data_IF_363486412318
#
_entry.id   IF_363486412318
#
_cell.length_a   1.000
_cell.length_b   1.000
_cell.length_c   1.000
_cell.angle_alpha   90.00
_cell.angle_beta   90.00
_cell.angle_gamma   90.00
#
_symmetry.space_group_name_H-M   'P 1'
#
loop_
_entity.id
_entity.type
_entity.pdbx_description
1 polymer ?
#
# COMPACT_ATOMS: atom_id res chain seq x y z
N UNK A 1 -3.69 -10.93 -44.67
CA UNK A 1 -5.32 -11.28 -44.56
C UNK A 1 -5.00 -11.28 -42.89
N UNK A 2 -5.50 -10.04 -42.35
CA UNK A 2 -5.45 -9.73 -41.30
C UNK A 2 -5.87 -10.59 -40.00
N UNK A 3 -5.78 -10.95 -38.93
CA UNK A 3 -6.94 -11.71 -38.06
C UNK A 3 -6.88 -10.71 -37.14
N UNK A 4 -7.62 -9.89 -36.50
CA UNK A 4 -7.72 -9.71 -35.11
C UNK A 4 -8.45 -10.26 -34.43
N UNK A 5 -7.40 -10.17 -33.43
CA UNK A 5 -8.36 -11.36 -32.31
C UNK A 5 -8.62 -10.06 -31.66
N UNK A 6 -10.17 -10.01 -30.84
CA UNK A 6 -10.73 -8.99 -30.06
C UNK A 6 -10.86 -9.49 -28.84
N UNK A 7 -9.98 -8.63 -27.91
CA UNK A 7 -10.11 -9.11 -26.68
C UNK A 7 -11.39 -8.74 -25.72
N UNK A 8 -12.21 -10.05 -25.82
CA UNK A 8 -13.73 -9.68 -24.59
C UNK A 8 -13.10 -8.93 -23.50
N UNK A 9 -13.62 -7.59 -23.52
CA UNK A 9 -14.11 -7.01 -21.92
C UNK A 9 -14.77 -7.40 -21.70
N UNK A 10 -14.71 -8.49 -20.27
CA UNK A 10 -16.17 -9.42 -19.41
C UNK A 10 -16.15 -8.09 -18.79
N UNK A 11 -16.93 -7.16 -18.97
CA UNK A 11 -17.87 -6.61 -17.81
C UNK A 11 -17.94 -6.99 -16.37
N UNK A 12 -18.15 -7.12 -15.41
CA UNK A 12 -18.38 -7.76 -14.25
C UNK A 12 -19.22 -6.79 -12.99
N UNK A 13 -20.39 -7.11 -14.08
CA UNK A 13 -21.86 -5.82 -13.41
C UNK A 13 -21.39 -7.08 -11.54
N UNK A 14 -21.34 -6.10 -10.85
CA UNK A 14 -21.67 -6.15 -9.48
C UNK A 14 -22.69 -6.56 -9.15
N UNK A 15 -22.75 -7.59 -8.30
CA UNK A 15 -23.61 -8.51 -7.72
C UNK A 15 -24.10 -7.76 -6.12
N UNK A 16 -25.09 -7.14 -6.28
CA UNK A 16 -25.90 -7.11 -4.82
C UNK A 16 -25.59 -8.47 -3.61
N UNK A 17 -24.94 -7.68 -2.87
CA UNK A 17 -24.91 -8.88 -1.10
C UNK A 17 -25.84 -8.08 -0.94
N UNK A 18 -26.67 -8.91 0.01
CA UNK A 18 -27.71 -8.10 0.73
C UNK A 18 -27.42 -9.11 2.27
N UNK A 19 -26.75 -8.59 3.27
CA UNK A 19 -26.79 -9.82 4.11
C UNK A 19 -27.58 -9.67 5.18
N UNK A 20 -28.84 -10.69 5.08
CA UNK A 20 -29.74 -10.78 6.03
C UNK A 20 -29.25 -11.23 7.60
N UNK A 21 -29.42 -10.58 8.76
CA UNK A 21 -29.48 -10.68 9.94
C UNK A 21 -28.36 -11.83 10.79
N UNK A 22 -27.58 -10.92 11.91
CA UNK A 22 -27.63 -11.70 13.26
C UNK A 22 -27.77 -10.79 14.35
N UNK A 23 -27.74 -9.52 14.06
CA UNK A 23 -28.11 -8.22 14.96
C UNK A 23 -28.40 -7.19 14.23
N UNK A 24 -29.35 -6.70 14.91
CA UNK A 24 -30.68 -5.52 14.47
C UNK A 24 -30.43 -4.35 13.70
N UNK A 25 -29.16 -4.60 13.00
CA UNK A 25 -28.89 -3.32 11.83
C UNK A 25 -28.73 -4.09 10.94
N UNK A 26 -29.36 -3.42 9.78
CA UNK A 26 -29.33 -4.16 8.35
C UNK A 26 -27.84 -3.36 7.83
N UNK A 27 -26.87 -4.10 7.47
CA UNK A 27 -25.55 -3.81 6.87
C UNK A 27 -25.99 -3.71 4.98
N UNK A 28 -25.52 -2.91 4.09
CA UNK A 28 -25.42 -3.48 2.69
C UNK A 28 -23.82 -3.14 2.22
N UNK A 29 -22.81 -4.18 1.70
CA UNK A 29 -22.32 -3.97 1.03
C UNK A 29 -22.31 -3.62 -0.21
N UNK A 30 -21.78 -2.89 -1.14
CA UNK A 30 -21.59 -2.35 -2.77
C UNK A 30 -20.55 -2.24 -3.34
N UNK A 31 -20.28 -2.29 -4.20
CA UNK A 31 -19.23 -1.76 -5.34
C UNK A 31 -19.51 0.07 -5.02
N UNK A 32 -18.37 0.60 -4.70
CA UNK A 32 -18.63 2.69 -4.75
C UNK A 32 -18.44 2.81 -6.21
N UNK A 33 -18.61 3.80 -6.61
CA UNK A 33 -18.72 4.67 -7.82
C UNK A 33 -17.80 5.85 -7.90
N UNK A 34 -17.59 6.35 -8.99
CA UNK A 34 -16.76 7.85 -8.92
C UNK A 34 -17.72 9.38 -8.27
N UNK A 35 -19.23 8.89 -8.12
CA UNK A 35 -19.97 9.64 -7.63
C UNK A 35 -19.69 9.47 -6.19
N UNK A 36 -19.18 8.89 -5.50
CA UNK A 36 -19.11 8.24 -3.89
C UNK A 36 -18.12 8.99 -3.68
N UNK A 37 -16.71 9.27 -4.52
CA UNK A 37 -15.55 9.91 -4.06
C UNK A 37 -15.22 10.73 -3.00
N UNK A 38 -16.05 11.94 -3.02
CA UNK A 38 -16.19 12.93 -2.05
C UNK A 38 -16.93 12.08 -0.62
N UNK A 39 -17.17 11.56 -0.48
CA UNK A 39 -17.64 10.76 1.18
C UNK A 39 -16.36 9.64 1.36
N UNK A 40 -16.29 8.77 0.40
CA UNK A 40 -15.19 7.88 0.46
C UNK A 40 -13.40 8.47 1.04
N UNK A 41 -13.37 9.47 0.43
CA UNK A 41 -12.24 10.32 0.94
C UNK A 41 -12.24 10.97 2.09
N UNK A 42 -13.75 11.37 2.82
CA UNK A 42 -13.70 12.20 3.80
C UNK A 42 -14.08 10.72 4.83
N UNK A 43 -14.62 9.81 4.83
CA UNK A 43 -14.39 8.63 5.43
C UNK A 43 -13.06 8.59 5.49
N UNK A 44 -12.36 8.31 4.76
CA UNK A 44 -10.52 7.43 5.29
C UNK A 44 -10.12 8.39 5.60
N UNK A 45 -10.16 10.12 5.68
CA UNK A 45 -9.55 11.03 6.43
C UNK A 45 -9.70 11.13 8.23
N UNK A 46 -10.25 9.97 8.46
CA UNK A 46 -10.59 10.12 9.54
C UNK A 46 -9.44 9.46 10.14
N UNK A 47 -8.58 8.54 9.44
CA UNK A 47 -7.69 7.63 9.79
C UNK A 47 -6.49 8.07 8.57
N UNK A 48 -6.04 9.08 8.63
CA UNK A 48 -5.06 9.38 7.32
C UNK A 48 -3.97 7.93 7.51
N UNK A 49 -3.23 7.65 8.68
CA UNK A 49 -2.13 6.90 8.81
C UNK A 49 -2.52 5.39 8.25
N UNK A 50 -3.93 5.09 8.16
CA UNK A 50 -4.19 3.68 8.25
C UNK A 50 -4.37 3.45 6.38
N UNK A 51 -5.24 4.91 6.30
CA UNK A 51 -6.18 5.13 5.42
C UNK A 51 -5.25 5.39 3.67
N UNK A 52 -3.98 6.25 3.86
CA UNK A 52 -3.27 6.71 2.86
C UNK A 52 -3.24 6.09 1.73
N UNK A 53 -2.63 4.47 1.94
CA UNK A 53 -2.75 3.69 0.49
C UNK A 53 -4.52 3.87 -0.39
N UNK A 54 -5.10 3.52 0.33
CA UNK A 54 -6.53 3.64 -0.06
C UNK A 54 -6.93 4.91 -0.76
N UNK A 55 -7.00 5.98 0.12
CA UNK A 55 -7.05 7.34 -0.42
C UNK A 55 -6.20 7.86 -1.66
N UNK A 56 -5.19 7.19 -1.81
CA UNK A 56 -3.52 7.66 -2.93
C UNK A 56 -4.42 7.38 -3.99
N UNK A 57 -4.69 6.25 -3.73
CA UNK A 57 -5.55 5.02 -5.26
C UNK A 57 -6.79 5.88 -5.99
N UNK A 58 -7.24 6.60 -4.83
CA UNK A 58 -8.60 7.29 -5.82
C UNK A 58 -8.46 8.74 -5.52
N UNK A 59 -7.41 9.41 -5.13
CA UNK A 59 -6.65 10.55 -5.44
C UNK A 59 -6.14 10.85 -6.96
N UNK A 60 -5.28 9.55 -7.40
CA UNK A 60 -4.24 9.09 -8.26
C UNK A 60 -5.46 8.84 -9.36
N UNK A 61 -6.29 7.85 -9.45
CA UNK A 61 -6.95 6.98 -10.30
C UNK A 61 -8.64 7.22 -10.37
N UNK A 62 -9.16 7.76 -9.47
CA UNK A 62 -10.44 7.68 -9.02
C UNK A 62 -10.66 6.36 -8.26
N UNK A 63 -12.03 6.15 -7.89
CA UNK A 63 -13.13 5.40 -6.84
C UNK A 63 -12.94 4.15 -8.04
N UNK A 64 -13.37 3.90 -9.71
CA UNK A 64 -13.30 3.10 -10.77
C UNK A 64 -12.18 3.31 -11.48
N UNK A 65 -11.00 2.23 -11.01
CA UNK A 65 -9.80 2.42 -12.10
C UNK A 65 -9.51 1.09 -12.20
N UNK A 66 -9.06 0.55 -13.03
CA UNK A 66 -8.18 -0.77 -13.44
C UNK A 66 -6.49 -0.85 -12.92
N UNK A 67 -6.38 0.62 -12.15
CA UNK A 67 -4.91 0.88 -11.96
C UNK A 67 -5.06 0.66 -10.37
N UNK A 68 -6.37 0.91 -10.08
CA UNK A 68 -6.42 0.69 -8.24
C UNK A 68 -5.80 -0.94 -8.26
N UNK A 69 -6.08 -2.19 -9.34
CA UNK A 69 -5.79 -3.56 -9.07
C UNK A 69 -6.65 -4.37 -8.36
N UNK A 70 -8.23 -3.57 -7.76
CA UNK A 70 -9.10 -3.73 -7.26
C UNK A 70 -10.33 -3.26 -7.76
N UNK A 71 -11.54 -3.52 -6.56
CA UNK A 71 -12.37 -2.46 -6.48
C UNK A 71 -12.77 -2.37 -5.19
N UNK A 72 -13.71 -1.12 -5.17
CA UNK A 72 -13.67 -0.52 -3.69
C UNK A 72 -14.86 -0.75 -3.49
N UNK A 73 -15.23 -1.36 -2.22
CA UNK A 73 -16.67 -1.60 -1.45
C UNK A 73 -17.00 -0.64 -0.46
N UNK A 74 -18.00 -0.10 -0.50
CA UNK A 74 -18.27 0.32 0.92
C UNK A 74 -19.53 -0.40 2.07
N UNK A 75 -19.57 -0.51 3.01
CA UNK A 75 -20.32 -1.24 3.72
C UNK A 75 -21.36 0.15 4.76
N UNK A 76 -22.71 0.14 4.08
CA UNK A 76 -23.56 1.22 4.90
C UNK A 76 -24.64 0.48 6.21
N UNK A 77 -24.90 1.60 6.68
CA UNK A 77 -25.86 0.83 8.17
C UNK A 77 -27.45 1.42 7.32
N UNK A 78 -28.06 1.02 7.96
CA UNK A 78 -29.46 1.26 7.87
C UNK A 78 -29.61 2.63 8.07
N UNK A 79 -28.89 3.63 8.25
CA UNK A 79 -29.13 4.75 8.00
C UNK A 79 -28.00 5.67 6.69
N UNK A 80 -27.75 4.84 6.08
CA UNK A 80 -26.82 5.01 4.65
C UNK A 80 -25.64 5.49 4.60
N UNK A 81 -25.22 5.50 6.10
CA UNK A 81 -24.02 6.52 6.08
C UNK A 81 -22.76 5.19 5.92
N UNK A 82 -21.74 5.06 5.29
CA UNK A 82 -20.30 4.46 5.18
C UNK A 82 -19.81 4.32 6.67
N UNK A 83 -19.99 3.20 7.36
CA UNK A 83 -19.89 2.13 8.41
C UNK A 83 -18.28 1.35 8.47
N UNK A 84 -17.70 1.16 6.47
CA UNK A 84 -16.34 0.68 6.21
C UNK A 84 -15.95 1.03 4.75
N UNK A 85 -14.96 0.94 4.15
CA UNK A 85 -14.27 1.25 3.38
C UNK A 85 -13.63 -0.46 2.66
N UNK A 86 -13.48 -1.17 1.98
CA UNK A 86 -12.70 -1.89 1.58
C UNK A 86 -12.16 -1.69 0.07
N UNK A 87 -10.86 -2.07 -0.53
CA UNK A 87 -10.82 -2.29 -1.46
C UNK A 87 -10.16 -3.76 -1.86
N UNK A 88 -10.81 -4.70 -2.59
CA UNK A 88 -10.62 -6.01 -3.16
C UNK A 88 -10.15 -6.06 -4.07
N UNK A 89 -9.39 -7.05 -4.18
CA UNK A 89 -8.05 -7.48 -5.71
C UNK A 89 -6.91 -8.01 -5.38
N UNK A 90 -6.20 -7.29 -5.80
CA UNK A 90 -4.60 -7.65 -6.06
C UNK A 90 -3.87 -7.50 -4.61
N UNK A 91 -4.57 -6.85 -3.77
CA UNK A 91 -4.32 -6.38 -2.00
C UNK A 91 -6.03 -6.18 -1.55
N UNK A 92 -6.14 -6.79 -0.58
CA UNK A 92 -7.13 -6.14 0.40
C UNK A 92 -6.64 -5.29 1.42
N UNK A 93 -7.17 -4.09 1.21
CA UNK A 93 -6.92 -3.24 2.48
C UNK A 93 -8.60 -3.14 2.79
N UNK A 94 -8.61 -2.69 4.03
CA UNK A 94 -9.93 -2.16 4.85
C UNK A 94 -9.68 -1.51 5.78
N UNK A 95 -10.91 -0.26 5.97
CA UNK A 95 -11.08 0.74 7.57
C UNK A 95 -12.49 0.34 7.47
N UNK A 96 -11.97 -0.16 9.01
CA UNK A 96 -14.22 0.21 9.61
C UNK A 96 -13.36 -0.05 11.08
N UNK A 97 -14.39 0.76 11.97
CA UNK A 97 -14.54 0.79 12.95
C UNK A 97 -16.20 -0.30 13.79
N UNK A 98 -16.28 -0.75 12.48
CA UNK A 98 -18.07 -1.52 12.76
C UNK A 98 -17.35 -3.17 12.73
N UNK A 99 -17.23 -4.22 13.19
CA UNK A 99 -17.54 -5.47 13.98
C UNK A 99 -18.14 -6.04 12.44
N UNK A 100 -19.63 -5.68 12.25
CA UNK A 100 -20.28 -6.73 11.19
C UNK A 100 -20.06 -6.35 9.98
N UNK A 101 -19.20 -4.76 9.57
CA UNK A 101 -18.51 -4.49 8.40
C UNK A 101 -17.62 -5.36 8.17
N UNK A 102 -16.51 -5.55 9.15
CA UNK A 102 -15.15 -6.34 9.08
C UNK A 102 -15.82 -7.91 8.67
N UNK A 103 -16.84 -8.28 8.75
CA UNK A 103 -17.56 -10.37 8.78
C UNK A 103 -18.37 -9.88 7.09
N UNK A 104 -18.32 -9.19 6.91
CA UNK A 104 -19.08 -8.66 6.00
C UNK A 104 -18.20 -8.50 4.73
N UNK A 105 -17.15 -7.71 5.08
CA UNK A 105 -15.81 -7.79 3.96
C UNK A 105 -15.09 -9.19 3.62
N UNK A 106 -14.98 -9.94 5.14
CA UNK A 106 -14.44 -11.40 4.91
C UNK A 106 -15.23 -12.35 4.17
N UNK A 107 -16.75 -12.09 4.19
CA UNK A 107 -17.34 -12.79 3.22
C UNK A 107 -17.32 -12.49 1.94
N UNK A 108 -17.53 -10.78 1.44
CA UNK A 108 -17.29 -10.76 0.16
C UNK A 108 -15.79 -11.05 -0.59
N UNK A 109 -14.98 -11.12 0.40
CA UNK A 109 -13.14 -11.30 0.26
C UNK A 109 -13.29 -12.90 -0.58
N UNK A 110 -14.15 -13.73 0.30
CA UNK A 110 -13.72 -15.04 0.21
C UNK A 110 -14.98 -15.24 -1.30
N UNK A 111 -15.85 -15.04 -1.42
CA UNK A 111 -16.79 -14.99 -2.79
C UNK A 111 -15.93 -14.23 -4.15
N UNK A 112 -15.03 -13.42 -4.00
CA UNK A 112 -14.75 -12.52 -5.16
C UNK A 112 -13.00 -12.80 -5.25
N UNK A 113 -12.07 -13.04 -3.91
CA UNK A 113 -10.70 -12.51 -4.34
C UNK A 113 -10.15 -13.45 -5.01
N UNK A 114 -9.06 -12.72 -5.55
CA UNK A 114 -7.68 -12.71 -6.49
C UNK A 114 -6.88 -12.30 -5.09
N UNK A 115 -6.63 -11.77 -4.07
CA UNK A 115 -5.96 -11.30 -3.34
C UNK A 115 -4.66 -12.09 -3.24
N UNK A 116 -3.96 -11.60 -3.31
CA UNK A 116 -2.64 -12.07 -2.98
C UNK A 116 -1.68 -12.09 -1.41
N UNK A 117 -2.30 -10.96 -0.86
CA UNK A 117 -2.61 -10.35 0.60
C UNK A 117 -3.26 -9.86 1.34
N UNK A 118 -3.58 -9.69 2.11
CA UNK A 118 -4.68 -9.16 3.19
C UNK A 118 -3.60 -8.06 4.39
N UNK A 119 -3.66 -7.04 3.90
CA UNK A 119 -2.54 -6.17 4.70
C UNK A 119 -3.47 -4.36 5.60
N UNK A 120 -3.04 -4.40 7.07
CA UNK A 120 -4.15 -3.60 7.82
C UNK A 120 -3.61 -3.42 9.33
N UNK A 121 -3.97 -2.48 10.06
CA UNK A 121 -3.57 -3.07 11.54
C UNK A 121 -4.33 -3.86 11.90
N UNK A 122 -3.01 -4.32 12.79
CA UNK A 122 -2.88 -5.79 13.42
C UNK A 122 -4.51 -6.13 14.08
N UNK A 123 -4.95 -5.31 14.86
CA UNK A 123 -6.29 -5.63 16.09
C UNK A 123 -7.25 -5.99 14.96
N UNK A 124 -7.76 -5.50 13.60
CA UNK A 124 -8.70 -5.09 12.55
C UNK A 124 -8.27 -6.35 11.89
N UNK A 125 -6.82 -6.89 11.31
CA UNK A 125 -6.42 -8.03 10.43
C UNK A 125 -6.61 -9.68 10.89
N UNK A 126 -6.47 -9.28 12.26
CA UNK A 126 -6.63 -10.30 13.59
C UNK A 126 -7.89 -10.36 13.46
N UNK A 127 -8.87 -9.53 13.87
CA UNK A 127 -10.36 -10.17 13.58
C UNK A 127 -10.69 -10.54 12.80
N UNK A 128 -10.68 -9.78 11.50
CA UNK A 128 -10.68 -10.21 10.07
C UNK A 128 -10.60 -11.62 10.15
N UNK A 129 -9.61 -11.97 10.34
CA UNK A 129 -8.55 -13.01 9.53
C UNK A 129 -9.52 -14.60 10.13
N UNK A 130 -10.29 -14.09 11.33
CA UNK A 130 -11.02 -14.56 12.58
C UNK A 130 -12.24 -15.02 11.85
N UNK A 131 -13.10 -14.40 10.85
CA UNK A 131 -14.19 -14.51 10.31
C UNK A 131 -13.74 -15.44 9.15
N UNK A 132 -12.52 -14.79 8.23
CA UNK A 132 -12.13 -15.77 6.83
C UNK A 132 -11.00 -16.59 6.91
N UNK A 133 -11.04 -17.12 8.15
CA UNK A 133 -9.96 -18.67 8.45
C UNK A 133 -11.27 -19.74 8.37
N UNK A 134 -12.51 -19.12 9.00
CA UNK A 134 -13.78 -20.11 9.18
C UNK A 134 -14.58 -20.49 8.19
N UNK A 135 -14.00 -19.61 6.65
CA UNK A 135 -14.43 -19.99 5.66
C UNK A 135 -13.34 -21.08 4.57
N UNK A 136 -13.02 -21.68 5.32
CA UNK A 136 -11.48 -22.56 4.97
C UNK A 136 -10.26 -22.19 4.40
N UNK A 137 -9.94 -20.31 4.51
CA UNK A 137 -9.09 -20.35 4.32
C UNK A 137 -7.52 -20.68 4.79
N UNK A 138 -6.43 -20.65 4.32
CA UNK A 138 -5.47 -21.09 5.18
C UNK A 138 -4.14 -19.77 4.89
N UNK A 139 -3.50 -19.29 6.14
CA UNK A 139 -2.38 -17.94 5.18
C UNK A 139 -0.94 -19.08 4.79
N UNK A 140 -0.43 -18.55 3.76
CA UNK A 140 0.93 -18.97 2.95
C UNK A 140 1.85 -18.36 4.01
N UNK A 141 1.91 -17.39 4.38
CA UNK A 141 2.80 -16.91 5.07
C UNK A 141 2.14 -15.38 6.00
N UNK A 142 2.54 -15.09 7.58
CA UNK A 142 2.37 -13.81 7.71
C UNK A 142 3.01 -13.53 8.20
N UNK A 143 3.01 -12.12 7.91
CA UNK A 143 4.37 -10.86 8.68
C UNK A 143 3.75 -9.92 9.64
N UNK A 144 4.66 -9.59 10.83
CA UNK A 144 4.19 -8.71 11.64
C UNK A 144 5.11 -7.30 10.58
N UNK A 145 4.74 -6.26 10.82
CA UNK A 145 5.04 -4.89 10.30
C UNK A 145 5.11 -3.59 11.16
N UNK A 146 6.13 -3.03 11.61
CA UNK A 146 5.97 -1.71 12.50
C UNK A 146 5.41 -0.89 11.63
N UNK A 147 4.72 0.34 12.12
CA UNK A 147 3.81 1.02 11.70
C UNK A 147 4.94 2.28 12.59
N UNK A 148 5.71 3.36 11.58
CA UNK A 148 6.39 4.19 11.90
C UNK A 148 5.91 5.78 11.28
N UNK A 149 6.01 6.50 11.73
CA UNK A 149 5.68 8.34 11.33
C UNK A 149 6.65 9.28 11.46
N UNK A 150 6.97 10.35 10.71
CA UNK A 150 7.69 11.51 10.83
C UNK A 150 6.93 12.38 10.54
N UNK A 151 6.83 13.62 11.48
CA UNK A 151 6.36 14.69 11.51
C UNK A 151 6.89 15.97 11.51
N UNK A 152 7.88 15.70 12.22
CA UNK A 152 9.16 16.79 12.19
C UNK A 152 10.59 15.68 11.49
N UNK A 153 11.77 16.48 10.98
CA UNK A 153 12.83 15.97 10.88
C UNK A 153 13.76 16.75 11.72
N UNK A 154 14.89 15.78 12.11
CA UNK A 154 15.94 15.88 13.20
C UNK A 154 16.79 16.88 12.50
N UNK A 155 17.71 17.72 13.11
CA UNK A 155 18.94 18.55 12.73
C UNK A 155 19.62 17.26 12.05
N UNK A 156 20.41 16.87 11.38
CA UNK A 156 20.86 15.58 10.82
C UNK A 156 22.34 16.47 10.06
N UNK A 157 23.61 16.36 10.23
CA UNK A 157 24.59 16.63 9.91
C UNK A 157 25.21 16.34 8.20
N UNK A 158 25.13 17.14 7.56
CA UNK A 158 25.30 16.42 6.18
C UNK A 158 24.46 16.16 5.17
N UNK A 159 23.85 17.09 4.24
CA UNK A 159 23.15 16.71 2.88
C UNK A 159 23.54 15.60 2.28
N UNK A 160 22.40 15.12 1.37
CA UNK A 160 22.91 14.59 0.36
C UNK A 160 22.58 15.34 -1.13
N UNK A 161 23.45 16.07 -1.60
CA UNK A 161 23.04 17.47 -2.56
C UNK A 161 22.73 16.67 -3.94
N UNK A 162 22.88 15.54 -4.29
CA UNK A 162 22.95 14.73 -5.60
C UNK A 162 21.14 13.60 -5.10
N UNK A 163 20.45 13.70 -3.92
CA UNK A 163 19.51 13.35 -3.79
C UNK A 163 18.08 14.10 -4.69
N UNK A 164 17.71 13.32 -5.60
CA UNK A 164 17.10 13.65 -6.70
C UNK A 164 15.85 12.64 -6.77
N UNK A 165 14.75 13.07 -7.54
CA UNK A 165 14.11 12.13 -8.39
C UNK A 165 14.43 11.43 -9.58
N UNK A 166 13.93 9.67 -9.95
CA UNK A 166 14.42 9.05 -10.78
C UNK A 166 14.04 9.49 -11.94
N UNK A 167 15.11 9.11 -13.22
CA UNK A 167 14.73 9.41 -14.31
C UNK A 167 14.99 8.01 -15.03
N UNK A 168 14.34 8.21 -16.69
CA UNK A 168 13.85 7.05 -17.39
C UNK A 168 15.80 6.00 -17.12
N UNK A 169 16.54 6.76 -17.05
CA UNK A 169 18.20 6.32 -16.88
C UNK A 169 18.38 5.10 -16.21
N UNK A 170 17.61 5.38 -14.85
CA UNK A 170 17.70 4.74 -13.34
C UNK A 170 17.05 3.86 -14.01
N UNK A 171 15.95 3.61 -14.40
CA UNK A 171 14.65 2.45 -14.44
C UNK A 171 15.26 1.30 -14.19
N UNK A 172 16.54 0.77 -15.39
CA UNK A 172 16.24 -0.59 -14.82
C UNK A 172 17.40 -1.00 -13.76
N UNK A 173 17.88 0.11 -13.37
CA UNK A 173 18.62 -0.38 -11.52
C UNK A 173 17.19 -0.11 -10.38
N UNK A 174 16.69 0.56 -10.44
CA UNK A 174 15.06 0.90 -10.41
C UNK A 174 14.76 -0.81 -9.68
N UNK A 175 13.99 -1.38 -10.88
CA UNK A 175 13.20 -2.64 -11.11
C UNK A 175 14.80 -3.74 -10.90
N UNK A 176 15.34 -3.71 -10.33
CA UNK A 176 16.43 -4.75 -10.03
C UNK A 176 16.17 -4.41 -8.48
N UNK A 177 16.39 -3.34 -8.07
CA UNK A 177 16.72 -3.30 -7.19
C UNK A 177 14.94 -3.77 -5.93
N UNK A 178 14.21 -2.96 -6.64
CA UNK A 178 12.17 -3.46 -6.67
C UNK A 178 12.26 -4.99 -6.69
N UNK A 179 12.82 -5.83 -7.99
CA UNK A 179 12.44 -7.23 -7.66
C UNK A 179 12.91 -7.75 -6.59
N UNK A 180 14.36 -7.18 -6.37
CA UNK A 180 15.17 -8.44 -5.76
C UNK A 180 14.48 -7.61 -3.80
N UNK A 181 13.54 -6.79 -3.22
CA UNK A 181 13.39 -6.84 -2.38
C UNK A 181 12.05 -7.64 -2.56
N UNK A 182 11.34 -7.61 -3.27
CA UNK A 182 9.87 -8.16 -3.67
C UNK A 182 10.07 -9.93 -2.80
N UNK A 183 11.33 -10.03 -3.99
CA UNK A 183 12.04 -11.53 -3.90
C UNK A 183 12.22 -12.25 -2.37
N UNK A 184 13.22 -10.74 -1.71
CA UNK A 184 13.24 -11.08 -0.46
C UNK A 184 12.00 -11.08 0.83
N UNK A 185 10.86 -10.21 0.28
CA UNK A 185 9.59 -10.30 1.52
C UNK A 185 8.70 -10.90 1.40
N UNK A 186 8.43 -11.49 0.13
CA UNK A 186 7.52 -12.82 -0.45
C UNK A 186 7.93 -13.79 -0.92
N UNK A 187 9.00 -14.56 -1.48
CA UNK A 187 9.37 -15.22 -1.89
C UNK A 187 8.58 -15.27 -4.13
N UNK A 188 8.38 -14.56 -4.48
CA UNK A 188 7.75 -14.30 -6.15
C UNK A 188 8.48 -13.45 -6.44
N UNK A 189 9.33 -13.58 -7.49
CA UNK A 189 9.74 -12.93 -8.63
C UNK A 189 8.97 -12.13 -9.64
N UNK A 190 8.69 -10.79 -9.44
CA UNK A 190 7.65 -10.23 -10.22
C UNK A 190 8.47 -10.23 -11.35
N UNK A 191 10.08 -10.27 -12.36
CA UNK A 191 9.99 -10.18 -13.37
C UNK A 191 9.78 -11.67 -13.93
N UNK A 192 9.65 -12.90 -13.13
CA UNK A 192 8.89 -13.82 -13.42
C UNK A 192 7.26 -13.99 -13.74
N UNK A 193 6.95 -13.41 -13.07
CA UNK A 193 5.53 -13.61 -12.97
C UNK A 193 4.77 -12.95 -13.91
N UNK A 194 5.31 -11.51 -13.85
CA UNK A 194 4.74 -10.31 -15.08
C UNK A 194 5.64 -9.37 -14.93
N UNK A 195 7.04 -9.35 -16.04
CA UNK A 195 8.09 -8.81 -16.35
C UNK A 195 7.38 -7.40 -16.52
N UNK A 196 6.89 -7.37 -18.07
CA UNK A 196 6.39 -6.24 -18.51
C UNK A 196 5.57 -5.35 -17.96
N UNK A 197 4.29 -6.01 -17.66
CA UNK A 197 3.72 -5.10 -16.81
C UNK A 197 4.42 -4.74 -15.15
N UNK A 198 5.31 -5.23 -14.39
CA UNK A 198 6.35 -4.88 -13.40
C UNK A 198 6.60 -3.64 -13.89
N UNK A 199 7.49 -3.77 -15.12
CA UNK A 199 8.76 -2.45 -15.65
C UNK A 199 7.72 -1.38 -15.69
N UNK A 200 6.33 -1.38 -16.53
CA UNK A 200 5.73 -0.39 -16.57
C UNK A 200 5.31 0.25 -15.67
N UNK A 201 4.86 -0.25 -14.37
CA UNK A 201 4.36 0.24 -13.41
C UNK A 201 6.15 0.82 -12.62
N UNK A 202 6.87 0.54 -12.78
CA UNK A 202 7.95 1.63 -12.50
C UNK A 202 8.50 2.53 -13.14
N UNK A 203 8.75 2.49 -14.54
CA UNK A 203 8.53 3.48 -15.57
C UNK A 203 7.49 4.82 -15.06
N UNK A 204 6.30 4.18 -14.84
CA UNK A 204 5.07 5.40 -14.65
C UNK A 204 5.33 6.34 -13.37
N UNK A 205 5.67 5.59 -12.12
CA UNK A 205 6.20 5.97 -10.52
C UNK A 205 7.61 7.18 -10.95
N UNK A 206 8.39 6.55 -11.99
CA UNK A 206 9.90 7.73 -12.00
C UNK A 206 9.08 8.37 -13.02
N UNK A 207 8.17 8.68 -13.94
CA UNK A 207 7.69 9.22 -14.85
C UNK A 207 6.79 10.63 -13.72
N UNK A 208 5.97 10.00 -12.75
CA UNK A 208 5.12 11.56 -11.99
C UNK A 208 6.27 11.51 -10.92
N UNK A 209 7.56 11.01 -11.05
CA UNK A 209 8.58 12.05 -10.10
C UNK A 209 8.36 11.08 -8.31
N UNK A 210 7.61 10.01 -8.66
CA UNK A 210 6.97 9.17 -6.90
C UNK A 210 8.57 8.76 -6.78
N UNK A 211 9.72 8.48 -7.55
CA UNK A 211 11.08 7.60 -6.75
C UNK A 211 12.15 8.70 -6.75
N UNK A 212 12.68 8.24 -5.80
CA UNK A 212 13.71 9.00 -5.18
C UNK A 212 14.76 8.25 -4.91
N UNK A 213 15.66 9.01 -5.77
CA UNK A 213 17.64 8.21 -5.83
C UNK A 213 18.47 9.26 -5.52
N UNK A 214 19.41 8.90 -5.28
CA UNK A 214 20.88 9.10 -5.14
C UNK A 214 21.89 8.16 -5.70
N UNK A 215 22.65 8.73 -6.58
CA UNK A 215 23.73 7.82 -7.61
C UNK A 215 25.18 8.24 -7.00
N UNK A 216 26.27 7.29 -6.83
CA UNK A 216 27.45 7.70 -7.17
C UNK A 216 28.50 6.83 -8.13
N UNK A 217 29.04 7.46 -9.07
CA UNK A 217 29.87 6.84 -9.93
C UNK A 217 28.98 5.69 -11.12
N UNK A 218 27.87 6.16 -11.44
CA UNK A 218 26.83 5.63 -12.04
C UNK A 218 25.60 4.44 -11.08
N UNK A 219 25.73 4.52 -10.24
CA UNK A 219 25.23 3.48 -9.30
C UNK A 219 24.27 4.04 -8.57
N UNK A 220 23.05 3.83 -8.35
CA UNK A 220 22.26 3.71 -7.11
C UNK A 220 23.00 3.26 -5.77
N UNK A 221 23.26 4.63 -5.09
CA UNK A 221 23.41 4.37 -3.45
C UNK A 221 22.31 3.92 -2.64
N UNK A 222 21.28 4.81 -2.89
CA UNK A 222 20.17 5.25 -2.31
C UNK A 222 18.84 5.07 -2.89
N UNK A 223 17.99 4.35 -2.79
CA UNK A 223 16.36 4.32 -3.42
C UNK A 223 15.41 4.65 -2.17
N UNK A 224 14.23 5.40 -2.42
CA UNK A 224 12.97 5.49 -1.99
C UNK A 224 11.58 5.79 -2.54
N UNK A 225 10.97 4.98 -2.44
CA UNK A 225 9.26 5.12 -3.42
C UNK A 225 8.30 5.79 -2.40
N UNK A 226 7.86 7.51 -2.82
CA UNK A 226 6.29 7.29 -2.47
C UNK A 226 5.35 7.02 -3.35
N UNK A 227 5.16 5.79 -2.27
CA UNK A 227 4.00 4.65 -2.87
C UNK A 227 2.65 5.43 -2.89
N UNK A 228 2.07 6.06 -1.87
CA UNK A 228 0.66 7.06 -1.91
C UNK A 228 1.07 8.49 -1.10
N UNK A 229 0.32 9.48 -1.93
CA UNK A 229 0.67 10.87 -1.44
C UNK A 229 -0.96 11.47 -1.09
N UNK A 230 -1.34 11.97 0.12
CA UNK A 230 -2.32 12.99 0.42
C UNK A 230 -2.13 14.39 0.84
N UNK A 231 -2.33 15.12 1.04
CA UNK A 231 -2.80 16.11 1.94
C UNK A 231 -1.92 16.34 3.37
N UNK A 232 -2.81 15.26 3.95
CA UNK A 232 -2.33 14.65 5.55
C UNK A 232 -1.22 13.58 5.52
N UNK A 233 -1.03 12.78 4.88
CA UNK A 233 -0.15 11.85 4.96
C UNK A 233 1.02 11.35 3.29
N UNK A 234 1.94 11.36 3.91
CA UNK A 234 2.90 10.30 2.18
C UNK A 234 2.85 8.91 3.27
N UNK A 235 2.95 7.89 2.23
CA UNK A 235 3.58 6.67 2.36
C UNK A 235 4.98 6.41 1.44
N UNK A 236 5.81 6.07 2.18
CA UNK A 236 6.88 5.61 1.42
C UNK A 236 7.28 3.89 1.79
N UNK A 237 7.99 3.56 0.26
CA UNK A 237 7.98 2.15 0.79
C UNK A 237 9.44 2.14 -0.18
N UNK A 238 10.16 0.70 -0.32
CA UNK A 238 11.21 0.35 -1.23
C UNK A 238 12.50 1.03 -0.65
N UNK A 239 12.54 1.28 0.15
CA UNK A 239 13.45 1.91 0.91
C UNK A 239 14.69 1.18 1.38
N UNK A 240 15.87 1.44 0.34
CA UNK A 240 16.79 0.50 0.23
C UNK A 240 18.61 1.69 -0.38
N UNK A 241 19.09 0.74 0.64
CA UNK A 241 20.87 1.14 0.70
C UNK A 241 21.56 0.41 0.04
N UNK A 242 22.21 0.78 -0.70
CA UNK A 242 23.37 -0.47 -1.49
C UNK A 242 24.05 -1.13 -0.33
N UNK A 243 24.19 -2.35 -0.54
CA UNK A 243 24.88 -2.95 0.39
C UNK A 243 26.43 -2.87 0.75
N UNK A 244 26.80 -2.43 0.25
CA UNK A 244 28.80 -1.94 0.61
C UNK A 244 28.45 -0.43 0.98
N UNK A 245 27.50 0.34 1.38
CA UNK A 245 27.63 1.78 1.90
C UNK A 245 26.50 1.81 2.92
N UNK A 246 26.43 0.53 3.26
CA UNK A 246 25.65 0.61 4.79
C UNK A 246 26.28 0.92 5.97
N UNK A 247 25.76 1.21 7.11
CA UNK A 247 27.17 1.48 7.97
C UNK A 247 27.42 2.83 8.07
N UNK A 248 27.39 3.77 6.56
CA UNK A 248 28.02 5.26 6.59
C UNK A 248 27.34 6.29 6.94
N UNK A 249 25.99 6.01 7.69
CA UNK A 249 25.03 6.82 7.69
C UNK A 249 24.15 7.68 6.41
N UNK A 250 24.87 7.08 5.69
CA UNK A 250 24.03 7.60 4.19
C UNK A 250 22.58 7.52 4.55
N UNK A 251 22.09 6.73 4.38
CA UNK A 251 20.55 6.35 4.35
C UNK A 251 19.81 7.36 5.58
N UNK A 252 20.45 7.26 6.84
CA UNK A 252 19.85 8.54 7.66
C UNK A 252 20.15 9.84 6.77
N UNK A 253 20.77 10.26 6.50
CA UNK A 253 21.07 11.67 5.56
C UNK A 253 19.87 11.51 4.37
N UNK A 254 19.93 10.58 3.49
CA UNK A 254 18.79 10.50 2.77
C UNK A 254 17.59 10.66 3.13
N UNK A 255 17.34 9.70 4.24
CA UNK A 255 15.36 9.77 4.27
C UNK A 255 15.75 11.13 5.03
N UNK A 256 16.16 11.82 5.88
CA UNK A 256 16.09 13.20 6.49
C UNK A 256 15.81 13.94 5.51
N UNK A 257 16.87 14.14 4.72
CA UNK A 257 16.74 15.22 3.43
C UNK A 257 15.39 14.91 2.80
N UNK A 258 14.72 13.51 2.48
CA UNK A 258 14.07 13.27 1.46
C UNK A 258 12.62 13.80 2.57
N UNK A 259 12.44 13.50 3.62
CA UNK A 259 11.42 13.80 4.76
C UNK A 259 11.41 15.64 4.83
N UNK A 260 12.18 16.31 4.36
CA UNK A 260 12.33 17.75 4.72
C UNK A 260 11.95 17.96 3.44
N UNK A 261 11.88 17.82 2.22
CA UNK A 261 11.33 17.85 0.84
C UNK A 261 9.95 17.93 0.91
N UNK A 262 9.43 16.20 1.56
CA UNK A 262 7.96 15.94 1.49
C UNK A 262 7.36 16.28 2.24
N UNK A 263 7.74 16.28 4.03
CA UNK A 263 7.17 17.70 4.87
C UNK A 263 6.51 19.18 4.17
N UNK A 264 7.25 19.77 2.92
CA UNK A 264 6.41 20.82 2.75
C UNK A 264 5.19 20.17 2.09
N UNK A 265 4.56 19.48 1.42
CA UNK A 265 3.66 19.41 0.36
C UNK A 265 2.70 18.16 1.39
N UNK A 266 3.18 17.87 2.66
CA UNK A 266 1.89 16.36 3.36
C UNK A 266 2.50 17.12 4.87
N UNK A 267 1.48 16.65 6.08
CA UNK A 267 1.75 16.99 6.86
C UNK A 267 2.61 15.48 7.88
N UNK A 268 2.38 14.44 7.58
CA UNK A 268 3.16 13.44 7.78
C UNK A 268 3.54 12.52 6.78
N UNK A 269 5.04 11.85 7.22
CA UNK A 269 5.28 10.75 6.68
C UNK A 269 5.27 9.84 7.14
N UNK A 270 4.93 8.20 6.73
CA UNK A 270 4.70 6.71 7.11
C UNK A 270 5.24 5.91 6.61
N UNK A 271 6.00 4.82 7.26
CA UNK A 271 6.31 3.87 6.70
C UNK A 271 6.71 2.50 7.15
N UNK A 272 5.96 1.41 6.75
CA UNK A 272 5.54 -0.34 7.36
C UNK A 272 7.29 -0.64 7.19
N UNK A 273 7.97 -1.23 8.53
CA UNK A 273 8.87 -2.33 8.34
C UNK A 273 8.45 -3.48 9.21
N UNK A 274 9.11 -4.68 8.08
CA UNK A 274 9.02 -5.75 8.66
C UNK A 274 9.79 -5.67 10.12
N UNK A 275 9.10 -6.36 11.24
CA UNK A 275 9.53 -6.41 12.63
C UNK A 275 10.75 -7.38 12.83
N UNK A 276 10.93 -8.35 11.47
CA UNK A 276 12.33 -8.90 12.13
C UNK A 276 13.47 -8.07 11.76
N UNK A 277 13.47 -7.22 11.23
CA UNK A 277 14.69 -6.52 10.63
C UNK A 277 15.01 -5.27 11.99
N UNK A 278 15.23 -5.86 13.33
CA UNK A 278 15.28 -5.08 14.36
C UNK A 278 15.95 -3.87 14.12
N UNK A 279 17.13 -4.41 13.85
CA UNK A 279 18.31 -3.07 13.39
C UNK A 279 17.79 -1.71 12.69
N UNK A 280 16.93 -1.69 11.64
CA UNK A 280 16.20 -0.68 11.13
C UNK A 280 15.87 0.10 11.86
N UNK A 281 14.64 -0.18 13.43
CA UNK A 281 14.09 0.56 13.59
C UNK A 281 14.80 1.44 14.33
N UNK A 282 15.95 1.44 15.03
CA UNK A 282 17.19 2.47 15.24
C UNK A 282 17.54 3.70 13.98
N UNK A 283 17.90 2.81 13.00
CA UNK A 283 18.29 3.98 11.63
C UNK A 283 16.64 4.44 11.61
N UNK A 284 14.92 4.35 11.65
CA UNK A 284 14.14 5.46 11.31
C UNK A 284 14.03 6.05 12.60
N UNK A 285 14.63 5.75 14.01
CA UNK A 285 14.29 6.66 14.93
C UNK A 285 15.63 7.69 14.47
N UNK A 286 16.62 7.32 14.57
CA UNK A 286 17.45 8.73 13.99
C UNK A 286 17.23 9.70 12.91
N UNK A 287 16.15 8.76 11.84
CA UNK A 287 15.68 9.66 10.70
C UNK A 287 14.56 10.32 11.16
N UNK A 288 14.41 10.26 12.23
CA UNK A 288 12.75 11.45 13.23
C UNK A 288 11.40 10.47 13.17
N UNK A 289 11.86 8.95 12.62
CA UNK A 289 10.31 8.54 12.51
C UNK A 289 10.15 7.85 13.83
N UNK A 290 8.63 7.82 14.94
CA UNK A 290 8.06 7.47 15.71
C UNK A 290 7.42 6.40 15.52
N UNK A 291 7.63 5.48 16.20
CA UNK A 291 6.92 3.97 16.14
C UNK A 291 5.19 4.49 16.52
N UNK A 292 3.92 4.40 16.10
CA UNK A 292 2.96 4.16 15.94
C UNK A 292 1.65 2.94 16.09
N UNK A 293 2.30 2.02 15.73
CA UNK A 293 1.53 0.71 15.65
C UNK A 293 2.03 -0.55 15.42
N UNK A 294 1.22 -1.68 15.10
CA UNK A 294 1.79 -2.85 14.82
C UNK A 294 0.49 -3.07 13.11
N UNK A 295 1.15 -3.63 12.09
CA UNK A 295 0.87 -4.40 10.88
C UNK A 295 0.83 -5.94 11.06
N UNK A 296 -0.30 -6.36 10.78
CA UNK A 296 0.25 -7.75 9.70
C UNK A 296 -0.41 -7.86 8.02
N UNK A 297 0.78 -8.73 7.54
CA UNK A 297 0.49 -8.75 6.20
C UNK A 297 0.33 -10.13 5.83
N UNK A 298 -0.92 -11.14 5.51
CA UNK A 298 -1.27 -12.06 5.20
C UNK A 298 -0.87 -12.37 4.19
N UNK A 299 -0.32 -13.45 3.53
CA UNK A 299 -0.19 -13.75 2.14
C UNK A 299 -1.25 -14.72 1.65
N UNK A 300 -1.31 -14.81 0.77
CA UNK A 300 -2.55 -15.96 0.22
C UNK A 300 -2.11 -16.62 -0.48
N UNK A 301 -2.36 -18.26 -0.74
CA UNK A 301 -2.07 -19.14 -1.31
C UNK A 301 -2.98 -18.46 -3.24
N UNK A 302 -1.85 -18.89 -4.37
CA UNK A 302 -2.35 -18.41 -5.34
C UNK A 302 -3.87 -19.39 -5.95
N UNK A 303 -4.71 -18.46 -6.27
CA UNK A 303 -5.95 -19.22 -6.67
C UNK A 303 -6.13 -19.39 -7.85
#
# INVERSE_FOLDING_TARGET
MSSAVSAAETEVVPQMLSLERASGQSLSVKALLNEDQAEVLAFLSLRPIHTVCMAGYILDHGVVSAQNRGIFYGCRGADGKLKGVALVGHATLIETQCDDALKAFAQLEHQYSRSHLIRGEHEMIQRFWGYYAKLGHQPRRACRELLFEQQAVPEIKGDIPALRTAMQADLDQVIKINADMIVSECGVDPLVKDGDGFRERVARRIDQGRVWVWSESGRLIFKADVFAETPEMIYLEGINVHGTQRGNGYGTRCLAQLGRILLQRSRSICLLMNERKELLGDFYKKAGYEFRGVYDTIYLHPQ
#
